data_IF_458627186578
#
_entry.id   IF_458627186578
#
_cell.length_a   1.000
_cell.length_b   1.000
_cell.length_c   1.000
_cell.angle_alpha   90.00
_cell.angle_beta   90.00
_cell.angle_gamma   90.00
#
_symmetry.space_group_name_H-M   'P 1'
#
loop_
_entity.id
_entity.type
_entity.pdbx_description
1 polymer ?
#
# COMPACT_ATOMS: atom_id res chain seq x y z
N UNK A 1 -0.85 17.94 16.82
CA UNK A 1 -0.94 16.49 16.19
C UNK A 1 -0.43 16.52 15.70
N UNK A 2 0.59 15.25 14.95
CA UNK A 2 0.79 14.74 14.27
C UNK A 2 -0.03 14.59 12.96
N UNK A 3 0.06 14.19 11.51
CA UNK A 3 -1.18 13.58 11.00
C UNK A 3 -0.41 11.84 10.63
N UNK A 4 -1.30 10.96 10.53
CA UNK A 4 -0.17 9.99 9.55
C UNK A 4 -0.22 9.70 8.23
N UNK A 5 0.87 9.03 8.29
CA UNK A 5 1.83 8.80 6.36
C UNK A 5 0.76 8.79 5.69
N UNK A 6 0.65 8.96 4.67
CA UNK A 6 0.07 8.85 3.45
C UNK A 6 0.47 7.27 3.25
N UNK A 7 -0.92 6.64 3.15
CA UNK A 7 -0.63 5.12 2.16
C UNK A 7 -0.76 4.97 0.93
N UNK A 8 0.77 4.57 0.76
CA UNK A 8 1.11 4.52 -1.04
C UNK A 8 0.86 3.43 -1.83
N UNK A 9 0.16 3.28 -2.77
CA UNK A 9 -0.24 1.91 -3.14
C UNK A 9 0.62 0.92 -3.38
N UNK A 10 0.72 0.00 -2.97
CA UNK A 10 1.38 -1.43 -3.66
C UNK A 10 0.13 -2.53 -4.29
N UNK A 11 0.69 -3.22 -4.62
CA UNK A 11 0.48 -4.47 -5.84
C UNK A 11 0.36 -5.58 -5.01
N UNK A 12 -0.74 -6.51 -4.88
CA UNK A 12 -0.42 -7.70 -3.73
C UNK A 12 0.82 -8.56 -3.69
N UNK A 13 1.14 -8.16 -5.06
CA UNK A 13 2.59 -9.62 -5.04
C UNK A 13 3.57 -9.00 -4.79
N UNK A 14 3.31 -7.28 -4.51
CA UNK A 14 4.38 -6.54 -4.15
C UNK A 14 4.92 -6.68 -2.46
N UNK A 15 3.73 -6.69 -2.15
CA UNK A 15 3.73 -6.80 -0.40
C UNK A 15 3.69 -7.77 -0.26
N UNK A 16 3.57 -9.32 -0.94
CA UNK A 16 3.68 -10.52 -0.63
C UNK A 16 5.25 -11.23 -0.83
N UNK A 17 5.69 -10.15 -1.40
CA UNK A 17 7.08 -10.24 -1.65
C UNK A 17 8.32 -9.53 -0.75
N UNK A 18 7.61 -8.93 -0.01
CA UNK A 18 8.38 -8.50 1.02
C UNK A 18 8.72 -6.62 0.31
N UNK A 19 8.34 -6.30 -0.49
CA UNK A 19 9.14 -5.37 -1.24
C UNK A 19 8.80 -3.72 0.03
N UNK A 20 7.67 -3.80 0.95
CA UNK A 20 6.74 -2.97 1.72
C UNK A 20 8.02 -2.89 3.07
N UNK A 21 8.63 -2.10 3.63
CA UNK A 21 9.44 -1.98 4.82
C UNK A 21 8.20 -2.15 6.24
N UNK A 22 8.71 -2.82 6.62
CA UNK A 22 7.72 -2.90 8.00
C UNK A 22 7.73 -1.56 9.24
N UNK A 23 6.58 -1.56 9.84
CA UNK A 23 5.74 -0.07 9.74
C UNK A 23 5.68 0.76 8.51
N UNK A 24 5.56 0.19 7.24
CA UNK A 24 4.92 1.13 6.33
C UNK A 24 3.49 1.51 6.25
N UNK A 25 3.59 2.26 5.81
CA UNK A 25 1.83 2.70 5.53
C UNK A 25 1.67 2.54 4.43
N UNK A 26 0.79 1.34 3.90
CA UNK A 26 0.28 1.15 2.63
C UNK A 26 -1.65 1.28 2.02
N UNK A 27 -1.22 0.97 0.68
CA UNK A 27 -2.99 0.92 0.46
C UNK A 27 -2.87 -0.19 -0.56
N UNK A 28 -3.61 -1.24 -0.68
CA UNK A 28 -3.62 -2.65 -1.43
C UNK A 28 -4.87 -3.01 -1.11
N UNK A 29 -4.86 -4.10 -2.07
CA UNK A 29 -6.21 -4.49 -2.67
C UNK A 29 -6.66 -6.28 -2.26
N UNK A 30 -7.09 -6.97 -2.42
CA UNK A 30 -7.37 -8.23 -2.69
C UNK A 30 -8.99 -9.03 -2.82
N UNK A 31 -8.80 -9.90 -3.19
CA UNK A 31 -10.38 -10.70 -2.88
C UNK A 31 -10.73 -11.23 -1.20
N UNK A 32 -11.69 -10.90 -0.63
CA UNK A 32 -11.98 -11.95 0.33
C UNK A 32 -12.20 -13.04 0.08
N UNK A 33 -10.94 -13.42 0.93
CA UNK A 33 -11.60 -15.70 0.90
C UNK A 33 -12.05 -15.79 2.10
N UNK A 34 -12.07 -15.32 3.63
CA UNK A 34 -11.93 -15.38 4.28
C UNK A 34 -11.90 -14.89 5.87
N UNK A 35 -12.76 -14.86 6.73
CA UNK A 35 -12.57 -13.66 7.87
C UNK A 35 -13.11 -14.54 9.17
N UNK A 36 -11.98 -14.33 9.86
CA UNK A 36 -12.10 -14.99 11.37
C UNK A 36 -12.11 -13.66 12.18
N UNK A 37 -13.95 -13.88 12.67
CA UNK A 37 -14.26 -12.84 13.55
C UNK A 37 -13.79 -13.11 14.93
N UNK A 38 -13.27 -14.30 15.09
CA UNK A 38 -12.75 -14.46 16.67
C UNK A 38 -10.83 -14.10 17.00
N UNK A 39 -10.81 -14.16 15.57
CA UNK A 39 -9.53 -12.93 15.70
C UNK A 39 -8.84 -12.09 15.33
N UNK A 40 -10.55 -11.10 14.97
CA UNK A 40 -10.57 -10.17 14.04
C UNK A 40 -9.29 -10.46 12.74
N UNK A 41 -9.49 -11.28 11.99
CA UNK A 41 -8.45 -11.71 10.83
C UNK A 41 -9.07 -11.63 9.60
N UNK A 42 -8.68 -10.87 8.52
CA UNK A 42 -9.04 -11.54 7.20
C UNK A 42 -8.04 -11.62 6.33
N UNK A 43 -8.19 -12.77 5.56
CA UNK A 43 -7.45 -13.23 4.52
C UNK A 43 -7.94 -12.67 2.98
N UNK A 44 -7.15 -11.78 2.64
CA UNK A 44 -7.20 -11.35 0.95
C UNK A 44 -6.72 -12.12 -0.26
N UNK A 45 -7.22 -12.40 -1.19
CA UNK A 45 -5.96 -12.69 -2.73
C UNK A 45 -6.17 -12.11 -3.39
N UNK A 46 -5.23 -11.87 -4.52
CA UNK A 46 -4.71 -11.51 -5.61
C UNK A 46 -4.32 -12.65 -6.66
N UNK A 47 -4.52 -12.60 -7.64
CA UNK A 47 -4.10 -13.53 -9.31
C UNK A 47 -3.04 -12.43 -9.68
N UNK A 48 -1.70 -12.92 -10.11
CA UNK A 48 -1.22 -12.63 -10.86
C UNK A 48 -0.15 -13.66 -11.58
N UNK A 49 -0.67 -13.49 -12.77
CA UNK A 49 -0.37 -14.47 -13.99
C UNK A 49 -0.99 -16.10 -13.46
N UNK A 50 -0.09 -16.83 -13.14
CA UNK A 50 -0.39 -18.58 -12.67
C UNK A 50 -0.52 -18.56 -10.73
N UNK A 51 -0.31 -17.27 -10.41
CA UNK A 51 0.19 -17.19 -8.98
C UNK A 51 -1.11 -16.56 -8.05
N UNK A 52 -0.96 -17.24 -6.80
CA UNK A 52 -2.39 -16.72 -5.71
C UNK A 52 -1.22 -15.81 -4.82
N UNK A 53 -1.62 -14.44 -4.65
CA UNK A 53 -0.85 -13.66 -3.67
C UNK A 53 -1.84 -14.21 -2.33
N UNK A 54 -1.50 -14.05 -1.34
CA UNK A 54 -2.00 -13.75 -0.23
C UNK A 54 -2.00 -12.89 1.19
N UNK A 55 -2.68 -12.27 1.68
CA UNK A 55 -2.39 -11.19 2.57
C UNK A 55 -3.27 -11.69 4.02
N UNK A 56 -2.78 -10.89 4.78
CA UNK A 56 -3.35 -10.93 6.07
C UNK A 56 -3.94 -9.72 6.48
N UNK A 57 -4.72 -8.89 7.00
CA UNK A 57 -5.31 -7.77 7.30
C UNK A 57 -6.23 -8.05 9.06
N UNK A 58 -5.68 -7.56 9.81
CA UNK A 58 -5.85 -7.07 11.04
C UNK A 58 -7.14 -6.11 10.60
N UNK A 59 -8.57 -6.55 11.59
CA UNK A 59 -9.58 -5.83 11.35
C UNK A 59 -10.50 -5.49 12.56
N UNK A 60 -9.08 -5.20 13.78
CA UNK A 60 -10.05 -4.84 15.17
C UNK A 60 -10.08 -3.01 15.00
N UNK A 61 -9.84 -2.44 14.29
CA UNK A 61 -10.25 -1.02 14.14
C UNK A 61 -11.32 -1.05 13.00
N UNK A 62 -11.44 -1.67 12.20
CA UNK A 62 -12.80 -1.69 11.12
C UNK A 62 -13.91 -2.23 11.16
N UNK A 63 -14.10 -2.90 12.36
CA UNK A 63 -15.28 -3.51 13.17
C UNK A 63 -16.16 -2.65 13.20
N UNK A 64 -17.68 -3.07 13.21
CA UNK A 64 -18.16 -4.22 12.63
C UNK A 64 -17.76 -3.50 10.83
N UNK A 65 -17.64 -4.70 9.84
CA UNK A 65 -17.96 -4.18 8.70
C UNK A 65 -18.85 -5.57 7.74
N UNK A 66 -19.40 -5.27 6.96
CA UNK A 66 -19.89 -6.44 6.07
C UNK A 66 -18.87 -7.31 5.28
N UNK A 67 -18.16 -8.51 6.08
CA UNK A 67 -17.90 -9.59 5.45
C UNK A 67 -18.45 -10.40 4.35
N UNK A 68 -18.21 -9.34 2.93
CA UNK A 68 -18.81 -10.74 1.95
C UNK A 68 -17.43 -11.34 0.89
N UNK A 69 -17.55 -12.37 1.07
CA UNK A 69 -16.54 -13.39 0.46
C UNK A 69 -16.83 -13.18 -0.90
N UNK A 70 -15.38 -14.03 -1.49
CA UNK A 70 -15.04 -13.17 -2.78
C UNK A 70 -15.10 -12.19 -3.38
N UNK A 71 -15.56 -10.61 -2.57
CA UNK A 71 -15.90 -9.65 -3.20
C UNK A 71 -14.33 -8.92 -2.69
N UNK A 72 -13.83 -8.09 -3.81
CA UNK A 72 -12.84 -7.39 -3.94
C UNK A 72 -13.08 -6.02 -2.99
N UNK A 73 -11.74 -5.77 -2.31
CA UNK A 73 -11.52 -5.26 -1.15
C UNK A 73 -10.36 -3.92 -1.39
N UNK A 74 -10.02 -3.10 -0.47
CA UNK A 74 -8.88 -2.36 -0.44
C UNK A 74 -8.66 -2.00 0.64
N UNK A 75 -7.68 -2.07 1.30
CA UNK A 75 -7.30 -1.70 2.38
C UNK A 75 -6.44 -0.80 2.58
N UNK A 76 -6.80 -0.11 3.37
CA UNK A 76 -5.56 1.22 3.70
C UNK A 76 -4.77 0.69 5.29
N UNK A 77 -3.73 0.39 5.87
CA UNK A 77 -3.04 0.50 7.09
C UNK A 77 -1.36 0.46 7.21
N UNK A 78 -1.02 0.20 8.25
CA UNK A 78 0.44 -0.37 7.81
C UNK A 78 0.33 -1.88 8.22
N UNK A 79 1.56 -1.88 7.46
CA UNK A 79 2.06 -3.16 8.06
C UNK A 79 2.66 -3.63 9.13
N UNK A 80 2.59 -4.55 10.03
CA UNK A 80 2.95 -5.00 10.60
C UNK A 80 3.64 -6.22 10.44
N UNK A 81 5.35 -6.97 11.22
CA UNK A 81 5.66 -7.66 11.12
C UNK A 81 4.78 -9.42 12.19
N UNK A 82 4.95 -10.11 11.39
CA UNK A 82 4.11 -11.55 12.41
C UNK A 82 5.09 -12.58 12.86
N UNK A 83 4.70 -12.97 14.27
CA UNK A 83 5.77 -13.83 14.74
C UNK A 83 5.95 -15.14 14.14
N UNK A 84 4.56 -15.11 13.44
CA UNK A 84 4.76 -16.84 12.20
C UNK A 84 5.30 -16.05 11.07
N UNK A 85 5.75 -15.20 10.85
CA UNK A 85 6.30 -15.13 9.66
C UNK A 85 5.92 -14.68 8.47
N UNK A 86 4.64 -14.26 8.65
CA UNK A 86 3.85 -13.56 7.40
C UNK A 86 3.40 -12.35 7.22
N UNK A 87 3.59 -11.27 6.46
CA UNK A 87 3.46 -9.35 6.82
C UNK A 87 1.44 -9.24 6.86
N UNK A 88 1.20 -8.77 8.17
CA UNK A 88 -0.20 -8.46 8.73
C UNK A 88 -0.45 -6.98 8.22
N UNK A 89 -0.80 -6.92 7.37
CA UNK A 89 -2.21 -5.33 7.18
C UNK A 89 -2.85 -4.91 7.88
N UNK A 90 -2.96 -4.08 9.48
CA UNK A 90 -3.49 -3.95 10.34
C UNK A 90 -3.95 -2.51 9.58
N UNK A 91 -5.45 -2.95 9.35
CA UNK A 91 -6.24 -1.94 8.54
C UNK A 91 -6.80 -0.64 9.25
N UNK A 92 -6.89 0.60 9.05
CA UNK A 92 -7.39 1.73 9.56
C UNK A 92 -8.68 1.78 8.51
N UNK A 93 -8.74 1.02 7.16
CA UNK A 93 -9.65 1.25 6.18
C UNK A 93 -9.81 0.09 5.56
N UNK A 94 -11.09 -0.16 5.68
CA UNK A 94 -11.06 -1.81 4.62
C UNK A 94 -12.69 -1.15 4.15
N UNK A 95 -12.40 -1.29 2.85
CA UNK A 95 -13.65 -0.53 1.58
C UNK A 95 -13.83 -1.83 0.87
N UNK A 96 -15.00 -2.78 1.20
CA UNK A 96 -16.07 -3.61 -0.22
C UNK A 96 -16.18 -2.56 -1.26
N UNK A 97 -15.65 -2.93 -2.23
CA UNK A 97 -15.49 -2.17 -3.87
C UNK A 97 -15.44 -2.84 -5.00
N UNK A 98 -16.50 -3.83 -4.45
CA UNK A 98 -17.14 -4.84 -5.73
C UNK A 98 -17.41 -4.25 -6.95
N UNK A 99 -17.05 -4.38 -8.35
CA UNK A 99 -17.88 -4.16 -9.16
C UNK A 99 -16.42 -3.03 -10.03
N UNK A 100 -15.60 -2.80 -8.93
CA UNK A 100 -14.49 -1.66 -9.53
C UNK A 100 -13.62 -2.52 -10.42
N UNK A 101 -13.51 -1.79 -11.50
CA UNK A 101 -12.42 -1.83 -12.19
C UNK A 101 -11.05 -2.39 -12.15
N UNK A 102 -10.57 -3.33 -11.28
CA UNK A 102 -9.45 -3.81 -11.07
C UNK A 102 -8.02 -3.80 -12.04
N UNK A 103 -8.20 -3.96 -13.45
CA UNK A 103 -6.84 -3.60 -14.74
C UNK A 103 -6.76 -2.31 -14.76
N UNK A 104 -8.11 -1.22 -14.80
CA UNK A 104 -8.30 0.48 -14.79
C UNK A 104 -7.05 0.42 -13.18
N UNK A 105 -7.52 0.41 -12.09
CA UNK A 105 -6.55 0.67 -10.92
C UNK A 105 -5.64 0.12 -11.01
N UNK A 106 -4.85 -0.83 -11.54
CA UNK A 106 -3.70 -1.74 -11.64
C UNK A 106 -2.66 -0.65 -12.44
N UNK A 107 -3.29 0.16 -14.03
CA UNK A 107 -2.84 1.07 -14.61
C UNK A 107 -2.71 2.09 -13.83
N UNK A 108 -3.38 2.85 -13.63
CA UNK A 108 -3.65 4.56 -12.58
C UNK A 108 -2.37 4.33 -11.57
N UNK A 109 -2.35 2.89 -10.74
CA UNK A 109 -1.14 2.86 -9.79
C UNK A 109 0.18 3.09 -10.75
N UNK A 110 -0.13 2.57 -11.90
CA UNK A 110 1.59 2.50 -13.12
C UNK A 110 1.81 3.62 -13.31
N UNK A 111 0.56 4.43 -13.68
CA UNK A 111 1.21 6.04 -14.48
C UNK A 111 1.26 7.13 -13.71
N UNK A 112 0.38 6.81 -12.08
CA UNK A 112 1.12 7.57 -11.18
C UNK A 112 2.22 7.29 -10.37
N UNK A 113 2.89 6.14 -10.14
CA UNK A 113 4.27 6.11 -10.16
C UNK A 113 4.93 6.75 -11.46
N UNK A 114 5.11 6.30 -12.71
CA UNK A 114 5.90 6.88 -14.00
C UNK A 114 5.87 8.08 -14.14
N UNK A 115 4.75 8.83 -13.75
CA UNK A 115 4.74 10.35 -13.41
C UNK A 115 5.68 11.10 -12.18
N UNK A 116 5.60 10.22 -10.69
CA UNK A 116 6.20 10.74 -9.82
C UNK A 116 7.79 10.26 -10.57
N UNK A 117 8.44 9.52 -10.65
CA UNK A 117 9.72 9.22 -11.17
C UNK A 117 10.13 10.20 -12.34
N UNK A 118 9.57 10.65 -13.01
CA UNK A 118 9.33 11.97 -14.54
C UNK A 118 9.69 13.21 -13.39
N UNK A 119 9.04 13.45 -12.23
CA UNK A 119 9.24 14.34 -11.65
C UNK A 119 10.46 14.42 -10.67
N UNK A 120 10.71 13.34 -10.21
CA UNK A 120 12.00 12.81 -9.48
C UNK A 120 13.30 12.92 -10.16
N UNK A 121 13.52 12.66 -11.47
CA UNK A 121 14.39 12.78 -12.06
C UNK A 121 14.93 13.74 -13.12
N UNK A 122 13.94 15.00 -12.73
CA UNK A 122 13.91 16.55 -13.79
C UNK A 122 15.64 16.96 -12.92
N UNK A 123 16.05 17.75 -13.87
CA UNK A 123 17.23 18.23 -12.91
C UNK A 123 17.18 19.04 -11.68
N UNK A 124 17.47 18.71 -11.09
CA UNK A 124 18.10 19.44 -9.75
C UNK A 124 18.88 20.41 -10.24
N UNK A 125 17.57 21.74 -10.15
CA UNK A 125 18.32 23.07 -10.64
C UNK A 125 19.89 23.33 -9.37
N UNK A 126 20.54 23.46 -10.42
CA UNK A 126 22.00 23.41 -9.91
C UNK A 126 22.27 24.86 -9.08
N UNK A 127 22.24 24.90 -7.80
CA UNK A 127 22.51 25.66 -6.87
C UNK A 127 23.63 26.73 -7.28
N UNK A 128 23.68 27.73 -7.89
CA UNK A 128 24.32 28.95 -8.40
C UNK A 128 25.32 28.64 -7.48
N UNK A 129 26.88 28.55 -7.99
CA UNK A 129 27.89 28.47 -6.93
C UNK A 129 27.98 30.02 -6.29
N UNK A 130 27.66 30.31 -4.82
CA UNK A 130 28.27 31.22 -4.41
C UNK A 130 29.26 32.26 -4.67
N UNK A 131 29.00 32.91 -5.36
CA UNK A 131 30.69 34.13 -5.95
C UNK A 131 30.84 34.84 -4.51
N UNK A 132 31.59 34.67 -3.37
CA UNK A 132 32.44 35.37 -2.89
C UNK A 132 33.41 36.20 -3.04
N UNK A 133 33.18 37.55 -3.19
CA UNK A 133 34.11 38.72 -3.62
C UNK A 133 35.10 38.58 -2.89
N UNK A 134 36.26 38.26 -3.51
CA UNK A 134 37.47 38.54 -2.80
C UNK A 134 37.62 39.98 -2.47
N UNK A 135 38.70 40.21 -1.01
CA UNK A 135 38.44 41.55 0.16
C UNK A 135 39.13 42.77 -1.58
N UNK A 136 38.89 43.52 -1.17
CA UNK A 136 40.19 44.99 -1.46
C UNK A 136 41.26 44.84 -0.94
N UNK A 137 42.57 44.73 -1.22
CA UNK A 137 43.86 45.28 -0.91
C UNK A 137 44.02 47.00 -1.25
#
# INVERSE_FOLDING_TARGET
MMLPKPGIYYLPWEVSAGQVPDGGTLRTFGRLCLYDVTQSRAKLTAQHGSDQHELLVCTKLVEPFQAQEGSLYVVLGELEPQEDGGPMVKARVLTCVEGMNLPLLEQAIQEQRRYQQERGSGPREMAAPTSTPDGCS
#
